data_IF_495894505486
#
_entry.id   IF_495894505486
#
_cell.length_a   1.000
_cell.length_b   1.000
_cell.length_c   1.000
_cell.angle_alpha   90.00
_cell.angle_beta   90.00
_cell.angle_gamma   90.00
#
_symmetry.space_group_name_H-M   'P 1'
#
loop_
_entity.id
_entity.type
_entity.pdbx_description
1 polymer ?
#
# COMPACT_ATOMS: atom_id res chain seq x y z
N UNK A 1 36.33 12.24 -7.47
CA UNK A 1 34.92 12.89 -6.84
C UNK A 1 34.25 10.84 -7.39
N UNK A 2 33.95 10.08 -6.55
CA UNK A 2 33.23 8.89 -6.90
C UNK A 2 31.64 9.77 -7.24
N UNK A 3 31.42 9.21 -8.46
CA UNK A 3 29.59 9.79 -8.79
C UNK A 3 29.16 8.99 -7.99
N UNK A 4 27.99 9.67 -7.10
CA UNK A 4 27.62 8.58 -6.44
C UNK A 4 25.99 8.32 -7.58
N UNK A 5 26.56 7.11 -7.82
CA UNK A 5 24.92 6.86 -9.22
C UNK A 5 23.73 6.68 -7.99
N UNK A 6 22.78 7.50 -8.10
CA UNK A 6 21.27 7.47 -7.37
C UNK A 6 20.96 5.77 -7.41
N UNK A 7 20.09 5.64 -6.40
CA UNK A 7 19.05 4.28 -6.21
C UNK A 7 17.46 4.74 -6.98
N UNK A 8 17.06 5.55 -7.01
CA UNK A 8 15.70 6.07 -7.51
C UNK A 8 15.49 7.28 -8.46
N UNK A 9 14.80 6.91 -9.49
CA UNK A 9 13.90 7.54 -10.36
C UNK A 9 13.09 8.65 -9.84
N UNK A 10 12.84 9.86 -9.82
CA UNK A 10 11.80 10.89 -8.93
C UNK A 10 11.65 11.98 -9.82
N UNK A 11 10.73 12.20 -9.97
CA UNK A 11 10.05 14.02 -10.37
C UNK A 11 9.50 14.63 -8.65
N UNK A 12 10.27 15.79 -9.30
CA UNK A 12 10.54 17.09 -8.45
C UNK A 12 9.13 18.10 -9.05
N UNK A 13 7.91 17.69 -7.62
CA UNK A 13 6.56 18.40 -7.43
C UNK A 13 6.54 20.38 -7.38
N UNK A 14 5.51 20.74 -7.81
CA UNK A 14 5.52 22.08 -7.61
C UNK A 14 5.70 22.99 -6.56
N UNK A 15 5.36 22.05 -5.64
CA UNK A 15 5.56 22.34 -3.95
C UNK A 15 7.29 22.10 -3.83
N UNK A 16 7.96 21.95 -4.22
CA UNK A 16 9.03 21.66 -4.02
C UNK A 16 9.29 20.38 -3.40
N UNK A 17 8.54 19.41 -2.72
CA UNK A 17 8.58 18.32 -2.63
C UNK A 17 8.55 17.05 -3.94
N UNK A 18 9.44 15.82 -3.45
CA UNK A 18 9.54 14.71 -4.26
C UNK A 18 8.53 13.71 -4.53
N UNK A 19 8.19 12.90 -5.95
CA UNK A 19 7.34 11.98 -5.67
C UNK A 19 8.57 10.96 -6.46
N UNK A 20 9.00 9.71 -5.54
CA UNK A 20 9.69 8.38 -6.30
C UNK A 20 8.86 7.77 -7.54
N UNK A 21 9.23 8.13 -8.95
CA UNK A 21 8.79 7.20 -9.92
C UNK A 21 9.28 5.74 -10.08
N UNK A 22 10.46 5.57 -9.58
CA UNK A 22 10.68 3.69 -9.69
C UNK A 22 12.54 4.08 -9.48
N UNK A 23 12.90 2.97 -9.60
CA UNK A 23 14.36 2.60 -9.63
C UNK A 23 15.33 2.67 -10.40
N UNK A 24 16.66 2.73 -10.50
CA UNK A 24 17.64 2.95 -11.47
C UNK A 24 18.23 1.91 -11.72
N UNK A 25 19.25 1.38 -12.64
CA UNK A 25 19.74 -0.31 -12.53
C UNK A 25 20.34 -0.42 -11.64
N UNK A 26 21.27 0.25 -10.75
CA UNK A 26 21.21 0.32 -9.22
C UNK A 26 20.71 0.32 -8.41
N UNK A 27 19.35 0.53 -8.14
CA UNK A 27 18.15 0.40 -7.31
C UNK A 27 17.76 -0.91 -7.58
N UNK A 28 17.32 -1.71 -8.80
CA UNK A 28 17.39 -2.98 -8.96
C UNK A 28 17.96 -4.23 -8.59
N UNK A 29 19.45 -3.66 -8.36
CA UNK A 29 20.09 -4.55 -8.30
C UNK A 29 20.61 -4.90 -6.72
N UNK A 30 19.64 -3.72 -6.03
CA UNK A 30 19.61 -4.43 -4.58
C UNK A 30 18.50 -4.45 -4.16
N UNK A 31 18.26 -5.52 -2.93
CA UNK A 31 17.75 -6.55 -2.73
C UNK A 31 16.88 -6.04 -1.43
N UNK A 32 17.41 -4.77 -0.85
CA UNK A 32 16.92 -4.06 0.46
C UNK A 32 17.19 -2.13 -0.17
N UNK A 33 15.93 -2.10 -0.51
CA UNK A 33 15.53 -0.28 -0.22
C UNK A 33 15.29 0.34 1.01
N UNK A 34 15.95 1.44 1.06
CA UNK A 34 15.62 2.38 1.77
C UNK A 34 15.05 3.78 1.72
N UNK A 35 13.42 4.31 1.56
CA UNK A 35 12.90 4.91 1.19
C UNK A 35 13.24 6.42 1.49
N UNK A 36 13.86 7.28 1.09
CA UNK A 36 14.72 8.52 2.67
C UNK A 36 13.45 9.44 2.13
N UNK A 37 13.56 9.79 3.61
CA UNK A 37 13.02 11.17 4.22
C UNK A 37 13.09 12.51 2.98
N UNK A 38 14.22 12.13 2.43
CA UNK A 38 14.51 13.94 2.03
C UNK A 38 15.52 13.07 0.68
N UNK A 39 15.94 13.48 -0.83
CA UNK A 39 16.38 13.14 -2.24
C UNK A 39 16.65 14.70 -3.03
N UNK A 40 17.95 14.93 -3.21
CA UNK A 40 18.23 16.15 -3.58
C UNK A 40 17.83 17.43 -2.95
N UNK A 41 18.04 17.21 -1.40
CA UNK A 41 17.42 18.09 -0.90
C UNK A 41 16.25 18.77 -0.37
N UNK A 42 15.23 17.71 -1.21
CA UNK A 42 13.74 18.06 -1.51
C UNK A 42 13.38 17.14 -0.66
N UNK A 43 11.71 16.83 0.42
CA UNK A 43 11.33 16.25 1.37
C UNK A 43 10.27 15.07 -0.31
N UNK A 44 11.06 13.77 0.30
CA UNK A 44 10.30 12.49 -0.27
C UNK A 44 8.72 12.46 0.34
N UNK A 45 7.86 12.75 -0.03
CA UNK A 45 6.21 12.89 -0.13
C UNK A 45 5.24 11.61 -0.31
N UNK A 46 5.77 11.25 -1.79
CA UNK A 46 4.95 9.91 -2.11
C UNK A 46 6.00 9.37 -3.13
N UNK A 47 5.23 8.24 -3.13
CA UNK A 47 6.20 7.04 -4.03
C UNK A 47 5.07 7.04 -5.30
N UNK A 48 5.18 6.74 -6.47
CA UNK A 48 4.16 6.89 -7.73
C UNK A 48 3.66 5.26 -7.74
N UNK A 49 2.16 5.20 -8.56
CA UNK A 49 1.66 4.19 -9.01
C UNK A 49 3.31 3.01 -9.78
N UNK A 50 2.86 2.23 -9.82
CA UNK A 50 3.74 1.24 -10.25
C UNK A 50 5.88 0.92 -10.14
N UNK A 51 5.85 2.22 -9.20
CA UNK A 51 7.34 2.72 -9.44
C UNK A 51 8.04 1.28 -9.06
N UNK A 52 7.38 -0.29 -7.94
CA UNK A 52 8.75 -0.97 -8.01
C UNK A 52 7.82 -2.44 -8.32
N UNK A 53 6.83 -2.12 -9.75
CA UNK A 53 6.13 -3.25 -9.82
C UNK A 53 7.05 -4.22 -10.37
N UNK A 54 6.62 -5.79 -10.36
CA UNK A 54 7.40 -6.63 -11.18
C UNK A 54 8.77 -6.84 -10.55
N UNK A 55 9.38 -5.99 -9.30
CA UNK A 55 10.50 -6.20 -9.26
C UNK A 55 11.12 -7.70 -8.13
N UNK A 56 11.44 -8.59 -8.74
CA UNK A 56 11.50 -9.69 -8.49
C UNK A 56 13.36 -9.93 -7.28
N UNK A 57 14.03 -8.71 -7.41
CA UNK A 57 14.88 -8.81 -6.08
C UNK A 57 15.02 -8.48 -5.10
N UNK A 58 13.81 -7.54 -4.95
CA UNK A 58 13.80 -6.92 -3.68
C UNK A 58 13.09 -7.78 -2.66
N UNK A 59 13.48 -7.79 -1.28
CA UNK A 59 13.50 -8.12 -0.64
C UNK A 59 12.69 -8.19 1.16
N UNK A 60 12.93 -6.57 1.21
CA UNK A 60 13.03 -5.51 2.45
C UNK A 60 12.87 -4.22 1.71
N UNK A 61 12.09 -3.51 2.26
CA UNK A 61 11.47 -2.21 2.04
C UNK A 61 11.94 -1.42 3.06
N UNK A 62 12.30 0.18 3.61
CA UNK A 62 12.06 0.60 4.93
C UNK A 62 11.87 2.06 4.22
N UNK A 63 10.46 2.42 4.83
CA UNK A 63 10.28 3.79 4.64
C UNK A 63 10.38 4.69 5.52
N UNK A 64 11.29 5.73 5.57
CA UNK A 64 11.42 6.88 6.41
C UNK A 64 10.39 7.78 6.51
N UNK A 65 10.44 8.63 7.92
CA UNK A 65 8.82 9.31 7.95
C UNK A 65 9.25 10.16 6.90
N UNK A 66 7.93 10.91 6.63
CA UNK A 66 7.73 11.93 5.51
C UNK A 66 7.21 11.39 4.48
N UNK A 67 6.97 10.09 3.77
CA UNK A 67 5.84 9.74 3.03
C UNK A 67 4.59 9.50 3.22
N UNK A 68 3.80 10.14 2.65
CA UNK A 68 2.24 10.15 3.17
C UNK A 68 1.73 9.33 2.58
N UNK A 69 1.81 9.47 0.88
CA UNK A 69 1.06 8.99 -0.21
C UNK A 69 2.12 7.60 -0.48
N UNK A 70 1.37 6.64 -1.22
CA UNK A 70 2.20 5.30 -2.01
C UNK A 70 1.16 5.21 -3.70
N UNK A 71 1.22 5.49 -4.28
CA UNK A 71 0.16 4.88 -5.66
C UNK A 71 -0.08 3.63 -5.42
N UNK A 72 -1.18 3.08 -6.67
CA UNK A 72 -1.35 2.36 -7.01
C UNK A 72 -0.15 1.24 -7.39
N UNK A 73 -0.51 -0.86 -7.28
CA UNK A 73 0.29 -1.45 -7.68
C UNK A 73 1.97 -1.09 -7.33
N UNK A 74 2.23 -0.84 -6.28
CA UNK A 74 4.23 -0.27 -6.26
C UNK A 74 4.49 -1.57 -5.87
N UNK A 75 4.27 -2.20 -5.17
CA UNK A 75 5.10 -3.14 -5.16
C UNK A 75 4.21 -5.07 -5.63
N UNK A 76 2.73 -4.46 -6.53
CA UNK A 76 2.70 -5.73 -7.07
C UNK A 76 3.81 -6.73 -7.65
N UNK A 77 3.87 -7.73 -7.90
CA UNK A 77 3.94 -8.97 -8.25
C UNK A 77 6.10 -8.77 -7.59
N UNK A 78 6.44 -8.06 -6.38
CA UNK A 78 7.06 -7.96 -5.42
C UNK A 78 7.13 -9.45 -4.82
N UNK A 79 7.86 -10.62 -5.17
CA UNK A 79 6.82 -11.92 -4.91
C UNK A 79 8.37 -12.59 -3.77
N UNK A 80 9.42 -11.65 -3.95
CA UNK A 80 10.71 -11.62 -2.90
C UNK A 80 10.02 -11.19 -1.51
N UNK A 81 9.77 -9.37 -2.22
CA UNK A 81 9.52 -8.67 -0.67
C UNK A 81 8.81 -9.71 0.85
N UNK A 82 9.29 -9.73 1.75
CA UNK A 82 9.12 -10.13 2.78
C UNK A 82 8.96 -9.21 4.08
N UNK A 83 9.19 -7.99 4.09
CA UNK A 83 9.57 -7.29 4.64
C UNK A 83 9.38 -5.68 4.51
N UNK A 84 8.22 -5.04 5.01
CA UNK A 84 8.03 -3.52 4.75
C UNK A 84 7.87 -3.20 5.85
N UNK A 85 8.31 -1.71 6.14
CA UNK A 85 8.45 -0.97 7.63
C UNK A 85 7.32 0.10 6.80
N UNK A 86 6.40 0.39 6.98
CA UNK A 86 5.92 1.55 6.97
C UNK A 86 6.19 3.09 7.22
N UNK A 87 6.04 4.00 7.26
CA UNK A 87 6.21 5.20 7.57
C UNK A 87 4.97 5.46 8.47
N UNK A 88 4.81 6.30 9.43
CA UNK A 88 3.88 6.23 10.69
C UNK A 88 3.36 7.35 9.84
N UNK A 89 3.84 8.70 9.31
CA UNK A 89 3.32 9.53 8.39
C UNK A 89 1.98 9.36 6.85
N UNK A 90 2.09 7.48 6.53
CA UNK A 90 1.31 7.07 5.58
C UNK A 90 0.12 7.96 5.88
N UNK A 91 -0.48 8.53 4.75
CA UNK A 91 -2.42 8.60 4.85
C UNK A 91 -2.72 8.35 3.89
N UNK A 92 -2.32 8.08 3.05
CA UNK A 92 -2.88 7.53 1.64
C UNK A 92 -2.52 6.40 0.70
N UNK A 93 -2.94 4.92 0.27
CA UNK A 93 -2.83 3.93 0.17
C UNK A 93 -3.63 3.63 -1.23
N UNK A 94 -2.64 3.64 -2.25
CA UNK A 94 -3.63 3.28 -3.62
C UNK A 94 -3.78 1.74 -3.72
N UNK A 95 -4.63 0.73 -4.78
CA UNK A 95 -4.69 -0.37 -5.38
C UNK A 95 -4.10 -0.78 -5.08
N UNK A 96 -4.07 -2.53 -4.84
CA UNK A 96 -2.76 -3.25 -5.07
C UNK A 96 -1.67 -3.39 -4.75
N UNK A 97 -1.48 -2.50 -3.26
CA UNK A 97 -0.17 -1.93 -3.39
C UNK A 97 0.67 -3.22 -2.82
N UNK A 98 0.70 -4.02 -2.26
CA UNK A 98 1.54 -5.61 -1.60
C UNK A 98 0.76 -6.44 -2.35
N UNK A 99 -0.16 -6.69 -3.55
CA UNK A 99 -0.64 -8.08 -3.97
C UNK A 99 0.10 -8.92 -4.29
N UNK A 100 0.41 -9.91 -4.55
CA UNK A 100 1.26 -10.97 -4.75
C UNK A 100 2.57 -10.79 -4.46
N UNK A 101 2.75 -10.10 -3.37
CA UNK A 101 3.95 -10.06 -2.06
C UNK A 101 4.24 -11.27 -1.23
N UNK A 102 5.23 -11.85 -0.79
CA UNK A 102 5.83 -13.01 -0.04
C UNK A 102 5.19 -12.28 1.24
N UNK A 103 5.24 -10.39 1.73
CA UNK A 103 5.21 -10.03 2.78
C UNK A 103 3.34 -9.98 3.22
N UNK A 104 2.75 -9.75 1.93
CA UNK A 104 1.27 -10.18 2.26
C UNK A 104 0.64 -11.55 2.32
N UNK A 105 1.01 -12.70 1.81
CA UNK A 105 1.09 -14.38 1.84
C UNK A 105 0.72 -14.09 3.34
N UNK A 106 2.23 -13.98 3.82
CA UNK A 106 2.59 -14.57 5.08
C UNK A 106 1.69 -13.87 6.35
N UNK A 107 1.54 -12.99 5.98
CA UNK A 107 0.01 -12.23 7.04
C UNK A 107 -1.15 -12.61 7.20
N UNK A 108 -1.66 -13.08 5.75
CA UNK A 108 -2.89 -13.41 5.76
C UNK A 108 -2.76 -14.53 5.68
N UNK A 109 -1.90 -15.59 6.10
CA UNK A 109 -2.08 -16.64 6.74
C UNK A 109 -2.28 -17.13 8.26
N UNK A 110 -1.91 -15.78 8.86
CA UNK A 110 -2.24 -15.77 10.58
C UNK A 110 -3.27 -14.53 10.55
N UNK A 111 -4.09 -14.05 9.78
CA UNK A 111 -4.92 -13.26 9.92
C UNK A 111 -5.82 -12.80 9.09
N UNK A 112 -7.27 -12.39 9.24
CA UNK A 112 -8.12 -12.18 7.89
C UNK A 112 -7.95 -11.28 7.37
N UNK A 113 -6.79 -9.96 7.98
CA UNK A 113 -6.82 -8.73 7.10
C UNK A 113 -5.28 -8.08 7.78
N UNK A 114 -4.87 -6.95 6.96
CA UNK A 114 -3.48 -6.27 6.68
C UNK A 114 -4.23 -4.66 7.41
N UNK A 115 -3.34 -3.93 8.71
CA UNK A 115 -3.89 -2.72 8.64
C UNK A 115 -2.84 -2.18 8.90
N UNK A 116 -2.30 -0.90 8.35
CA UNK A 116 -1.46 -0.32 8.72
C UNK A 116 -1.59 0.93 8.90
N UNK A 117 -1.34 1.90 9.80
CA UNK A 117 -1.25 2.90 10.62
C UNK A 117 -2.83 3.38 10.47
N UNK A 118 -4.26 2.33 10.78
CA UNK A 118 -5.26 2.36 10.73
C UNK A 118 -6.30 2.54 9.29
N UNK A 119 -5.21 2.06 8.62
CA UNK A 119 -5.61 1.69 6.96
C UNK A 119 -5.71 0.71 6.56
N UNK A 120 -7.27 -0.24 6.47
CA UNK A 120 -7.07 -1.28 5.54
C UNK A 120 -6.77 -1.35 4.42
N UNK A 121 -6.10 -2.19 4.69
CA UNK A 121 -5.15 -2.41 3.37
C UNK A 121 -5.17 -3.58 1.94
N UNK A 122 -5.47 -4.63 2.94
CA UNK A 122 -5.82 -5.69 2.40
C UNK A 122 -6.58 -6.88 3.38
N UNK A 123 -7.69 -7.47 2.64
CA UNK A 123 -7.97 -8.94 3.38
C UNK A 123 -8.35 -9.94 2.54
N UNK A 124 -8.64 -11.20 3.73
CA UNK A 124 -8.55 -12.28 2.92
C UNK A 124 -9.53 -12.60 2.01
N UNK A 125 -9.23 -13.03 0.66
CA UNK A 125 -9.86 -13.83 -0.04
C UNK A 125 -11.22 -15.09 0.58
N UNK A 126 -12.26 -15.67 0.06
CA UNK A 126 -13.26 -16.02 0.83
C UNK A 126 -13.74 -15.45 1.83
N UNK A 127 -13.85 -14.47 2.63
CA UNK A 127 -14.91 -14.60 3.60
C UNK A 127 -15.96 -13.78 2.83
N UNK A 128 -17.28 -14.51 3.25
CA UNK A 128 -18.47 -14.09 3.51
C UNK A 128 -18.79 -12.95 4.09
N UNK A 129 -18.66 -12.77 5.01
CA UNK A 129 -18.71 -11.59 5.68
C UNK A 129 -17.77 -11.17 6.41
N UNK A 130 -17.75 -9.70 6.78
CA UNK A 130 -16.64 -9.19 7.42
C UNK A 130 -16.96 -8.01 7.89
N UNK A 131 -16.55 -7.80 9.24
CA UNK A 131 -16.77 -6.44 10.16
C UNK A 131 -15.20 -6.02 10.30
N UNK A 132 -15.19 -4.65 9.94
CA UNK A 132 -14.36 -3.67 9.73
C UNK A 132 -13.71 -3.52 11.47
N UNK A 133 -12.67 -3.80 11.61
CA UNK A 133 -11.96 -3.56 13.20
C UNK A 133 -11.88 -2.27 13.75
N UNK A 134 -12.66 -2.01 14.96
CA UNK A 134 -12.52 -0.66 15.83
C UNK A 134 -11.27 0.65 15.29
N UNK A 135 -10.25 -0.62 14.97
CA UNK A 135 -8.87 0.90 14.71
C UNK A 135 -8.92 0.77 13.65
N UNK A 136 -10.04 0.80 12.28
CA UNK A 136 -9.78 0.98 11.45
C UNK A 136 -10.12 2.14 10.73
N UNK A 137 -9.34 3.57 10.56
CA UNK A 137 -10.29 4.49 10.15
C UNK A 137 -10.74 4.87 8.88
N UNK A 138 -10.26 4.18 7.89
CA UNK A 138 -9.89 4.20 6.71
C UNK A 138 -9.94 3.11 5.80
N UNK A 139 -10.49 2.55 4.61
CA UNK A 139 -10.54 1.44 3.50
C UNK A 139 -9.85 1.55 3.03
N UNK A 140 -8.53 0.91 2.55
CA UNK A 140 -7.51 1.21 1.46
C UNK A 140 -8.51 0.68 -0.41
N UNK A 141 -7.80 1.76 -1.07
CA UNK A 141 -8.26 1.37 -2.41
C UNK A 141 -8.27 0.32 -2.68
N UNK A 142 -9.26 -0.24 -3.66
CA UNK A 142 -9.72 -1.58 -4.24
C UNK A 142 -9.48 -2.94 -2.88
N UNK A 143 -9.60 -2.45 -1.87
CA UNK A 143 -9.46 -3.34 -0.84
C UNK A 143 -10.17 -5.03 -1.11
N UNK A 144 -11.50 -4.34 -1.33
CA UNK A 144 -12.53 -5.80 -1.73
C UNK A 144 -12.55 -5.61 -3.03
N UNK A 145 -11.90 -5.33 -3.88
CA UNK A 145 -12.17 -5.37 -5.65
C UNK A 145 -12.36 -6.39 -6.15
N UNK A 146 -12.96 -7.13 -6.90
CA UNK A 146 -13.51 -8.22 -7.36
C UNK A 146 -13.66 -8.88 -6.41
N UNK A 147 -13.85 -9.17 -5.09
CA UNK A 147 -14.39 -9.96 -4.40
C UNK A 147 -15.99 -10.08 -4.69
N UNK A 148 -16.08 -12.12 -4.92
CA UNK A 148 -17.35 -12.20 -5.58
C UNK A 148 -17.90 -13.04 -4.75
N UNK A 149 -17.40 -13.66 -3.49
CA UNK A 149 -17.97 -14.12 -2.49
C UNK A 149 -18.54 -13.77 -1.08
N UNK A 150 -18.32 -12.66 -0.97
CA UNK A 150 -18.54 -11.45 -0.43
C UNK A 150 -19.89 -10.93 -0.05
N UNK A 151 -20.73 -11.37 1.17
CA UNK A 151 -22.54 -11.03 1.50
C UNK A 151 -22.27 -10.16 1.99
N UNK A 152 -21.61 -9.50 2.81
CA UNK A 152 -22.05 -8.98 4.14
C UNK A 152 -20.70 -8.24 4.51
N UNK A 153 -20.99 -6.76 4.73
CA UNK A 153 -19.52 -6.34 5.41
C UNK A 153 -20.56 -5.00 6.14
N UNK A 154 -19.65 -5.37 7.66
CA UNK A 154 -20.30 -4.13 8.81
C UNK A 154 -19.15 -3.00 8.84
N UNK A 155 -19.79 -1.96 8.64
CA UNK A 155 -18.62 -0.43 9.30
C UNK A 155 -18.48 -0.44 10.47
N UNK A 156 -17.52 -0.19 10.96
CA UNK A 156 -17.06 0.42 12.34
C UNK A 156 -17.74 2.24 12.64
N UNK A 157 -17.91 2.74 13.52
CA UNK A 157 -18.32 4.14 13.73
C UNK A 157 -17.01 4.89 13.16
N UNK A 158 -15.95 4.58 13.35
CA UNK A 158 -14.88 5.58 13.18
C UNK A 158 -14.53 5.54 11.82
N UNK A 159 -14.71 4.68 10.70
CA UNK A 159 -14.97 5.00 9.14
C UNK A 159 -15.26 6.11 8.93
N UNK A 160 -13.62 7.02 8.43
CA UNK A 160 -13.92 8.51 8.30
C UNK A 160 -13.85 8.27 6.62
N UNK A 161 -13.21 7.09 5.60
CA UNK A 161 -12.61 7.50 4.51
C UNK A 161 -13.03 5.72 3.82
N UNK A 162 -13.13 5.77 2.24
CA UNK A 162 -12.92 4.71 1.43
C UNK A 162 -12.68 5.08 0.09
N UNK A 163 -11.68 4.13 0.27
CA UNK A 163 -10.57 4.49 -1.15
C UNK A 163 -11.28 4.03 -2.65
N UNK A 164 -10.48 4.47 -3.46
CA UNK A 164 -11.23 4.45 -4.35
C UNK A 164 -11.66 2.48 -4.73
N UNK A 165 -12.61 2.25 -5.78
CA UNK A 165 -12.85 0.82 -6.24
C UNK A 165 -13.11 -0.48 -4.71
N UNK A 166 -13.03 0.60 -4.01
CA UNK A 166 -12.96 -0.29 -2.72
C UNK A 166 -14.23 -1.65 -2.69
N UNK A 167 -15.37 -1.15 -3.00
CA UNK A 167 -15.66 -2.49 -3.29
C UNK A 167 -16.90 -2.71 -4.57
N UNK A 168 -16.05 -2.31 -5.75
CA UNK A 168 -15.78 -2.06 -7.20
C UNK A 168 -16.00 -4.11 -7.43
N UNK A 169 -16.87 -4.41 -8.54
CA UNK A 169 -16.82 -6.11 -8.48
C UNK A 169 -17.29 -6.79 -7.66
N UNK A 170 -17.92 -6.40 -6.45
CA UNK A 170 -18.17 -7.35 -5.06
C UNK A 170 -19.49 -8.00 -5.39
N UNK A 171 -19.80 -9.01 -6.79
CA UNK A 171 -20.94 -9.11 -6.46
C UNK A 171 -21.81 -10.11 -6.33
N UNK A 172 -21.31 -10.36 -4.99
CA UNK A 172 -22.46 -11.08 -3.78
C UNK A 172 -22.71 -10.50 -3.04
N UNK A 173 -22.30 -8.75 -2.86
CA UNK A 173 -22.21 -7.85 -1.50
C UNK A 173 -23.96 -7.79 -1.56
N UNK A 174 -24.79 -8.32 -0.59
CA UNK A 174 -26.02 -7.67 -0.74
C UNK A 174 -26.45 -6.92 0.48
N UNK A 175 -25.50 -6.55 1.49
CA UNK A 175 -25.72 -5.93 2.93
C UNK A 175 -24.73 -5.15 2.90
N UNK A 176 -24.52 -4.03 3.26
CA UNK A 176 -23.54 -2.87 3.86
C UNK A 176 -24.65 -2.16 5.37
N UNK A 177 -23.61 -2.48 6.11
CA UNK A 177 -24.32 -1.89 7.28
C UNK A 177 -22.91 -0.87 7.75
N UNK A 178 -24.05 0.80 7.31
CA UNK A 178 -23.18 1.90 7.30
C UNK A 178 -23.22 2.04 9.34
N UNK A 179 -22.29 2.51 10.07
CA UNK A 179 -22.36 3.45 11.56
C UNK A 179 -23.90 4.32 11.34
N UNK A 180 -24.58 3.63 12.63
CA UNK A 180 -25.23 4.66 12.79
C UNK A 180 -24.72 6.19 13.15
N UNK A 181 -24.87 7.40 12.95
CA UNK A 181 -24.27 8.73 13.25
C UNK A 181 -24.54 9.28 14.75
#
# INVERSE_FOLDING_TARGET
>A
NKKVIPVFTYEKNEDDTITITGLTDKGRADSKLTIPAQLDGSTVTAVAGEAFRDDYNVTEVVFEEGVKSIGDNVFLNCTMLQTIAFPQSLENVGTHVVTNTRWEKSRLESSNEIIVNNILLAVKENLTEYTVPENVVSIGSGVFYDNTVLEKITLNSRVEAIGNYAFSGCSSLTKLELPSS
#
